data_IF_047828143211
#
_entry.id   IF_047828143211
#
_cell.length_a   1.000
_cell.length_b   1.000
_cell.length_c   1.000
_cell.angle_alpha   90.00
_cell.angle_beta   90.00
_cell.angle_gamma   90.00
#
_symmetry.space_group_name_H-M   'P 1'
#
loop_
_entity.id
_entity.type
_entity.pdbx_description
1 polymer ?
#
# COMPACT_ATOMS: atom_id res chain seq x y z
N UNK A 1 -3.38 30.20 17.76
CA UNK A 1 -2.73 29.78 16.81
C UNK A 1 -1.18 29.16 17.01
N UNK A 2 -1.94 27.73 16.64
CA UNK A 2 -0.48 26.75 16.57
C UNK A 2 -0.45 26.50 15.06
N UNK A 3 0.46 27.25 14.22
CA UNK A 3 1.36 26.67 13.29
C UNK A 3 2.22 26.00 13.21
N UNK A 4 2.15 24.51 12.20
CA UNK A 4 3.25 23.88 12.10
C UNK A 4 3.77 22.94 13.09
N UNK A 5 4.26 22.00 12.44
CA UNK A 5 5.15 20.59 12.76
C UNK A 5 4.54 19.05 13.06
N UNK A 6 3.39 18.29 13.02
CA UNK A 6 3.49 17.15 12.33
C UNK A 6 3.41 16.30 11.69
N UNK A 7 4.49 16.76 11.16
CA UNK A 7 5.34 15.52 10.74
C UNK A 7 6.49 15.13 10.55
N UNK A 8 7.53 15.74 12.09
CA UNK A 8 8.30 14.86 12.60
C UNK A 8 8.27 13.69 13.84
N UNK A 9 7.11 14.06 14.78
CA UNK A 9 6.91 13.38 15.44
C UNK A 9 6.17 12.03 15.38
N UNK A 10 5.99 11.63 14.08
CA UNK A 10 5.64 10.07 13.99
C UNK A 10 6.72 9.28 13.73
N UNK A 11 7.73 9.19 13.87
CA UNK A 11 9.09 8.36 13.78
C UNK A 11 9.57 7.82 15.06
N UNK A 12 9.85 8.89 15.58
CA UNK A 12 9.84 8.96 17.55
C UNK A 12 9.06 8.39 18.10
N UNK A 13 8.02 8.68 18.45
CA UNK A 13 7.22 7.94 19.47
C UNK A 13 6.61 6.81 19.26
N UNK A 14 6.76 6.30 18.29
CA UNK A 14 6.50 4.63 17.66
C UNK A 14 7.78 3.80 18.35
N UNK A 15 8.67 4.18 17.98
CA UNK A 15 9.70 3.00 17.98
C UNK A 15 10.40 2.84 19.69
N UNK A 16 9.90 3.59 20.94
CA UNK A 16 9.77 3.59 22.04
C UNK A 16 8.56 2.63 22.72
N UNK A 17 7.85 2.23 21.74
CA UNK A 17 7.17 0.98 22.18
C UNK A 17 7.17 -0.19 21.41
N UNK A 18 7.82 -0.27 20.13
CA UNK A 18 7.80 -1.27 19.31
C UNK A 18 9.73 -2.02 19.23
N UNK A 19 10.30 -1.22 19.76
CA UNK A 19 12.02 -1.56 19.88
C UNK A 19 12.54 -1.28 18.53
N UNK A 20 13.63 -1.41 18.29
CA UNK A 20 14.43 -1.69 16.95
C UNK A 20 13.80 -2.62 16.08
N UNK A 21 13.82 -2.40 15.06
CA UNK A 21 13.14 -3.18 13.80
C UNK A 21 14.08 -3.79 13.57
N UNK A 22 13.36 -5.21 13.35
CA UNK A 22 13.44 -6.71 13.53
C UNK A 22 13.72 -6.89 11.97
N UNK A 23 14.55 -8.24 11.80
CA UNK A 23 15.13 -8.50 10.71
C UNK A 23 13.01 -9.39 9.84
N UNK A 24 12.45 -10.08 11.34
CA UNK A 24 11.19 -10.46 10.96
C UNK A 24 10.40 -9.20 10.54
N UNK A 25 10.25 -7.98 10.81
CA UNK A 25 9.37 -6.81 10.43
C UNK A 25 9.35 -6.57 9.39
N UNK A 26 11.37 -6.42 8.65
CA UNK A 26 11.97 -6.26 7.72
C UNK A 26 10.64 -7.49 6.34
N UNK A 27 11.44 -8.41 6.98
CA UNK A 27 10.13 -9.54 5.91
C UNK A 27 8.91 -9.50 5.70
N UNK A 28 8.17 -9.06 7.21
CA UNK A 28 6.96 -8.72 6.78
C UNK A 28 6.39 -7.42 6.02
N UNK A 29 7.29 -6.42 6.38
CA UNK A 29 6.69 -5.36 5.64
C UNK A 29 7.30 -5.50 3.82
N UNK A 30 7.77 -6.59 3.82
CA UNK A 30 8.51 -6.90 1.75
C UNK A 30 7.26 -8.02 1.85
N UNK A 31 6.37 -8.51 2.45
CA UNK A 31 5.59 -9.65 1.96
C UNK A 31 4.29 -8.92 2.40
N UNK A 32 3.68 -7.95 2.67
CA UNK A 32 3.05 -6.98 2.43
C UNK A 32 2.81 -6.10 1.47
N UNK A 33 4.53 -5.77 0.83
CA UNK A 33 4.28 -5.11 -0.57
C UNK A 33 4.30 -6.13 -1.54
N UNK A 34 4.25 -7.28 -1.09
CA UNK A 34 3.98 -8.31 -2.43
C UNK A 34 2.79 -8.17 -2.76
N UNK A 35 1.72 -8.40 -1.48
CA UNK A 35 -0.17 -8.75 -2.06
C UNK A 35 -0.70 -6.79 -1.98
N UNK A 36 0.26 -5.90 -2.83
CA UNK A 36 -0.10 -5.12 -2.16
C UNK A 36 -1.24 -4.41 -3.95
N UNK A 37 -2.04 -3.94 -3.59
CA UNK A 37 -2.94 -3.13 -5.04
C UNK A 37 -2.73 -2.00 -4.62
N UNK A 38 -1.64 -1.53 -4.87
CA UNK A 38 -1.14 -0.46 -4.84
C UNK A 38 0.50 -0.53 -5.46
N UNK A 39 0.64 0.40 -6.11
CA UNK A 39 2.19 0.57 -7.04
C UNK A 39 3.48 0.43 -5.58
N UNK A 40 4.32 -0.38 -5.55
CA UNK A 40 5.82 -0.79 -4.58
C UNK A 40 6.89 -0.58 -5.61
N UNK A 41 7.62 -0.60 -4.18
CA UNK A 41 8.95 -0.72 -5.23
C UNK A 41 9.43 -2.17 -5.80
N UNK A 42 8.92 -2.85 -5.42
CA UNK A 42 8.74 -4.09 -6.48
C UNK A 42 8.44 -4.02 -7.87
N UNK A 43 7.64 -3.03 -8.10
CA UNK A 43 6.99 -2.89 -9.41
C UNK A 43 8.19 -2.02 -10.19
N UNK A 44 8.78 -1.16 -9.57
CA UNK A 44 9.82 -0.56 -10.18
C UNK A 44 11.20 -1.84 -10.55
N UNK A 45 11.16 -2.59 -9.46
CA UNK A 45 12.47 -3.74 -9.78
C UNK A 45 11.94 -4.84 -11.19
N UNK A 46 10.60 -4.81 -11.18
CA UNK A 46 10.37 -5.68 -11.93
C UNK A 46 10.42 -4.93 -13.38
N UNK A 47 9.79 -4.23 -13.66
CA UNK A 47 10.07 -3.10 -14.89
C UNK A 47 11.19 -3.14 -15.46
N UNK A 48 12.28 -2.53 -14.65
CA UNK A 48 13.52 -2.77 -15.25
C UNK A 48 14.36 -4.02 -15.40
N UNK A 49 13.43 -5.28 -15.27
CA UNK A 49 14.16 -6.23 -15.80
C UNK A 49 13.15 -6.53 -17.12
N UNK A 50 11.56 -5.74 -17.60
CA UNK A 50 11.33 -6.40 -18.17
C UNK A 50 12.12 -5.96 -20.06
N UNK A 51 11.89 -7.06 -21.02
CA UNK A 51 12.61 -6.62 -22.43
C UNK A 51 11.16 -5.75 -23.06
N UNK A 52 11.24 -5.38 -23.98
CA UNK A 52 9.86 -4.31 -24.48
C UNK A 52 8.94 -4.95 -24.93
N UNK A 53 8.59 -6.42 -25.11
CA UNK A 53 8.07 -7.36 -25.32
C UNK A 53 6.73 -7.69 -24.12
N UNK A 54 7.09 -7.37 -22.54
CA UNK A 54 7.08 -7.52 -21.42
C UNK A 54 6.96 -9.05 -20.62
N UNK A 55 7.18 -9.94 -21.41
CA UNK A 55 7.24 -10.88 -21.51
C UNK A 55 8.31 -11.46 -20.61
N UNK A 56 8.87 -12.31 -19.38
CA UNK A 56 9.15 -12.27 -18.88
C UNK A 56 9.50 -14.00 -17.96
N UNK A 57 10.28 -15.05 -18.24
CA UNK A 57 10.34 -15.78 -17.19
C UNK A 57 10.78 -15.45 -15.74
N UNK A 58 9.88 -15.74 -14.84
CA UNK A 58 9.84 -15.84 -13.40
C UNK A 58 11.50 -16.27 -12.66
N UNK A 59 12.17 -16.99 -13.39
CA UNK A 59 13.41 -17.64 -13.12
C UNK A 59 14.46 -16.02 -13.19
N UNK A 60 13.92 -15.50 -14.06
CA UNK A 60 14.74 -14.50 -14.57
C UNK A 60 14.87 -13.00 -13.79
N UNK A 61 13.76 -13.18 -13.10
CA UNK A 61 13.55 -11.90 -11.93
C UNK A 61 14.46 -12.16 -10.89
N UNK A 62 15.52 -11.60 -10.43
CA UNK A 62 16.58 -11.38 -9.34
C UNK A 62 16.39 -10.01 -8.56
N UNK A 63 16.98 -10.27 -7.87
CA UNK A 63 16.92 -8.81 -6.50
C UNK A 63 18.84 -8.02 -7.13
N UNK A 64 18.76 -6.67 -6.99
CA UNK A 64 20.15 -6.23 -7.12
C UNK A 64 20.93 -7.28 -6.00
N UNK A 65 22.21 -7.85 -6.41
CA UNK A 65 23.17 -7.90 -5.13
C UNK A 65 22.92 -9.99 -5.16
N UNK A 66 21.63 -10.16 -5.92
CA UNK A 66 21.07 -11.49 -5.79
C UNK A 66 20.47 -11.53 -4.20
N UNK A 67 20.45 -10.66 -3.28
CA UNK A 67 18.98 -10.97 -2.26
C UNK A 67 18.21 -12.23 -2.08
N UNK A 68 18.00 -13.74 -1.62
CA UNK A 68 17.35 -14.16 -1.99
C UNK A 68 15.68 -13.62 -1.63
N UNK A 69 15.89 -13.23 -0.28
CA UNK A 69 14.65 -12.45 0.08
C UNK A 69 13.26 -11.81 -0.47
N UNK A 70 14.65 -11.15 -1.13
CA UNK A 70 14.15 -9.49 -2.15
C UNK A 70 13.92 -10.11 -3.24
N UNK A 71 14.68 -11.67 -3.61
CA UNK A 71 14.61 -12.04 -5.03
C UNK A 71 12.51 -13.33 -5.05
N UNK A 72 12.96 -13.61 -4.16
CA UNK A 72 11.68 -14.44 -3.61
C UNK A 72 9.86 -13.18 -3.70
N UNK A 73 10.16 -11.95 -2.97
CA UNK A 73 9.66 -11.10 -3.27
C UNK A 73 8.64 -10.43 -4.33
N UNK A 74 10.32 -10.68 -5.43
CA UNK A 74 9.69 -9.84 -6.50
C UNK A 74 9.09 -11.02 -7.82
N UNK A 75 9.32 -12.51 -7.47
CA UNK A 75 8.83 -13.49 -7.54
C UNK A 75 6.82 -13.65 -7.56
N UNK A 76 6.91 -13.31 -6.39
CA UNK A 76 5.53 -13.43 -5.33
C UNK A 76 4.84 -12.30 -6.39
N UNK A 77 5.58 -11.24 -6.02
CA UNK A 77 5.06 -10.07 -6.70
C UNK A 77 4.43 -10.17 -8.56
N UNK A 78 5.45 -10.40 -8.66
CA UNK A 78 5.16 -10.76 -10.33
C UNK A 78 3.81 -12.00 -10.41
N UNK A 79 4.04 -12.77 -9.90
CA UNK A 79 2.76 -13.99 -9.44
C UNK A 79 1.12 -12.85 -8.89
N UNK A 80 1.93 -12.22 -7.63
CA UNK A 80 0.55 -11.25 -7.33
C UNK A 80 -0.02 -10.48 -8.94
N UNK A 81 0.55 -10.15 -9.35
CA UNK A 81 -0.09 -8.98 -10.48
C UNK A 81 -0.63 -9.79 -11.45
N UNK A 82 -0.11 -10.96 -11.84
CA UNK A 82 -0.96 -12.13 -12.68
C UNK A 82 -2.61 -12.48 -12.27
N UNK A 83 -2.23 -12.90 -10.53
CA UNK A 83 -4.01 -13.19 -9.95
C UNK A 83 -4.42 -12.04 -10.07
N UNK A 84 -4.38 -10.62 -10.13
CA UNK A 84 -5.31 -9.42 -10.13
C UNK A 84 -5.19 -9.34 -11.38
N UNK A 85 -4.94 -9.96 -12.64
CA UNK A 85 -5.38 -9.57 -14.07
C UNK A 85 -4.28 -8.35 -14.93
N UNK A 86 -3.17 -7.94 -14.41
CA UNK A 86 -2.08 -7.75 -14.77
C UNK A 86 -1.18 -7.90 -15.47
N UNK A 87 -1.13 -9.18 -15.10
CA UNK A 87 -0.01 -10.07 -16.09
C UNK A 87 -0.84 -11.64 -16.62
N UNK A 88 -0.39 -11.95 -17.05
CA UNK A 88 -1.03 -13.58 -17.49
C UNK A 88 0.27 -14.42 -18.06
N UNK A 89 -0.12 -15.28 -17.40
CA UNK A 89 0.80 -17.09 -17.77
C UNK A 89 0.70 -17.57 -18.87
N UNK A 90 1.64 -17.52 -19.78
CA UNK A 90 1.85 -17.23 -21.44
C UNK A 90 2.66 -18.89 -21.66
N UNK A 91 3.39 -19.53 -20.51
CA UNK A 91 4.15 -20.48 -21.07
C UNK A 91 4.57 -21.04 -19.40
N UNK A 92 4.76 -21.66 -19.10
CA UNK A 92 4.99 -22.35 -17.50
C UNK A 92 6.04 -21.73 -17.07
N UNK A 93 6.02 -20.90 -16.05
CA UNK A 93 6.79 -20.12 -15.47
C UNK A 93 7.62 -18.89 -16.28
N UNK A 94 6.64 -18.28 -17.35
CA UNK A 94 6.66 -16.86 -18.08
C UNK A 94 5.51 -16.33 -18.01
N UNK A 95 5.48 -15.40 -17.51
CA UNK A 95 4.36 -14.08 -17.53
C UNK A 95 4.85 -12.92 -19.09
N UNK A 96 2.89 -12.81 -19.52
CA UNK A 96 3.45 -11.72 -19.91
C UNK A 96 2.47 -10.55 -19.61
N UNK A 97 3.14 -9.43 -19.29
CA UNK A 97 2.38 -8.59 -18.82
C UNK A 97 1.93 -7.40 -19.44
N UNK A 98 0.63 -7.27 -19.06
CA UNK A 98 -0.35 -5.88 -19.36
C UNK A 98 0.59 -4.52 -20.42
N UNK A 99 0.42 -3.96 -21.16
CA UNK A 99 0.97 -2.39 -21.58
C UNK A 99 0.95 -1.82 -20.32
N UNK A 100 -0.22 -1.57 -20.19
CA UNK A 100 -0.56 -0.77 -18.95
C UNK A 100 -1.19 -1.14 -17.61
N UNK A 101 0.19 -2.18 -17.49
CA UNK A 101 -0.17 -2.88 -15.71
C UNK A 101 0.10 -1.29 -14.72
N UNK A 102 0.97 -0.94 -15.03
CA UNK A 102 1.74 0.22 -13.81
C UNK A 102 0.57 1.10 -14.12
N UNK A 103 -0.19 1.58 -15.06
CA UNK A 103 -1.11 2.34 -14.29
C UNK A 103 -2.33 2.05 -14.26
N UNK A 104 -2.55 0.87 -14.50
CA UNK A 104 -3.92 -0.43 -13.71
C UNK A 104 -3.54 -0.27 -12.31
N UNK A 105 -2.23 -0.66 -12.04
CA UNK A 105 -1.84 -0.23 -10.48
C UNK A 105 -2.08 0.69 -9.81
N UNK A 106 -1.72 1.61 -10.61
CA UNK A 106 -1.90 3.35 -10.15
C UNK A 106 -3.17 4.29 -10.16
N UNK A 107 -4.22 3.71 -10.63
CA UNK A 107 -5.74 3.57 -10.49
C UNK A 107 -6.20 2.91 -9.73
N UNK A 108 -5.65 1.64 -8.92
CA UNK A 108 -6.00 1.02 -8.01
C UNK A 108 -6.13 1.54 -6.55
N UNK A 109 -4.49 1.95 -6.43
CA UNK A 109 -4.47 3.42 -5.33
C UNK A 109 -4.85 4.03 -5.66
N UNK A 110 -5.23 5.05 -6.63
CA UNK A 110 -6.29 6.43 -6.52
C UNK A 110 -7.38 5.40 -5.84
N UNK A 111 -8.16 4.88 -6.48
CA UNK A 111 -9.51 4.40 -5.83
C UNK A 111 -9.52 3.99 -4.12
N UNK A 112 -8.63 3.29 -3.96
CA UNK A 112 -8.10 3.24 -2.14
C UNK A 112 -8.32 4.55 -1.37
N UNK A 113 -7.51 5.21 -2.09
CA UNK A 113 -7.62 6.83 -1.28
C UNK A 113 -8.76 7.73 -1.75
N UNK A 114 -9.73 7.89 -2.55
CA UNK A 114 -10.82 8.41 -2.69
C UNK A 114 -11.89 7.39 -1.40
N UNK A 115 -12.14 6.06 -1.42
CA UNK A 115 -12.49 5.36 -0.71
C UNK A 115 -12.39 5.41 0.98
N UNK A 116 -10.62 5.41 1.63
CA UNK A 116 -10.36 6.28 2.85
C UNK A 116 -10.77 7.77 2.70
N UNK A 117 -10.93 9.14 1.78
CA UNK A 117 -11.21 10.00 2.14
C UNK A 117 -13.04 9.92 2.89
N UNK A 118 -13.25 8.92 2.15
CA UNK A 118 -14.71 8.87 1.90
C UNK A 118 -14.99 8.48 3.43
N UNK A 119 -14.57 7.68 4.14
CA UNK A 119 -14.99 7.18 5.42
C UNK A 119 -14.36 7.97 6.06
N UNK A 120 -13.55 8.69 5.93
CA UNK A 120 -12.42 9.65 7.11
C UNK A 120 -13.73 11.11 7.16
N UNK A 121 -14.22 11.66 6.23
CA UNK A 121 -15.36 12.69 6.24
C UNK A 121 -16.66 12.17 6.83
N UNK A 122 -17.01 10.87 6.65
CA UNK A 122 -17.96 10.17 7.09
C UNK A 122 -18.06 10.23 8.70
N UNK A 123 -16.58 9.48 8.96
CA UNK A 123 -16.58 9.78 10.92
C UNK A 123 -16.64 10.54 11.55
N UNK A 124 -15.86 11.84 10.91
CA UNK A 124 -15.72 13.34 10.94
C UNK A 124 -17.21 13.87 11.19
N UNK A 125 -18.12 13.80 10.27
CA UNK A 125 -19.44 14.10 10.00
C UNK A 125 -20.33 13.90 11.30
N UNK A 126 -20.34 12.09 11.60
CA UNK A 126 -20.89 11.91 12.55
C UNK A 126 -20.26 12.19 14.01
N UNK A 127 -19.10 12.41 14.24
CA UNK A 127 -18.55 13.15 15.40
C UNK A 127 -18.92 14.32 15.75
N UNK A 128 -18.96 15.44 14.64
CA UNK A 128 -19.87 16.56 14.83
C UNK A 128 -21.05 16.51 15.12
N UNK A 129 -21.81 16.11 14.54
CA UNK A 129 -23.60 15.50 14.47
C UNK A 129 -23.86 15.19 16.05
N UNK A 130 -23.04 13.89 16.86
CA UNK A 130 -22.61 13.78 18.40
C UNK A 130 -22.68 15.04 18.76
N UNK A 131 -21.34 15.90 18.94
CA UNK A 131 -21.10 17.19 19.29
C UNK A 131 -22.38 18.14 19.51
N UNK A 132 -23.04 18.25 18.24
CA UNK A 132 -24.17 18.85 17.94
C UNK A 132 -25.53 18.56 18.78
N UNK A 133 -25.90 17.17 19.04
CA UNK A 133 -26.67 16.38 19.36
C UNK A 133 -26.55 16.78 21.14
N UNK A 134 -25.56 16.25 21.47
CA UNK A 134 -24.97 16.46 23.21
C UNK A 134 -25.01 18.15 23.90
N UNK A 135 -25.11 19.22 22.63
CA UNK A 135 -24.73 20.53 23.35
C UNK A 135 -26.10 20.63 23.12
N UNK A 136 -27.22 20.11 22.08
CA UNK A 136 -28.62 20.59 22.38
C UNK A 136 -29.49 19.97 23.53
N UNK A 137 -29.10 18.67 23.87
CA UNK A 137 -29.67 17.94 25.11
C UNK A 137 -28.46 18.78 26.18
N UNK A 138 -27.67 19.22 26.67
CA UNK A 138 -27.04 19.91 27.60
C UNK A 138 -27.47 21.60 27.82
N UNK A 139 -28.24 22.22 26.82
CA UNK A 139 -28.83 23.01 26.73
C UNK A 139 -30.52 22.93 27.05
N UNK A 140 -30.92 22.13 26.72
CA UNK A 140 -32.11 21.82 26.75
C UNK A 140 -32.34 21.48 28.45
N UNK A 141 -31.21 20.62 29.62
CA UNK A 141 -31.45 20.58 30.73
C UNK A 141 -30.58 21.53 31.82
N UNK A 142 -30.85 22.59 31.21
CA UNK A 142 -29.90 23.67 31.99
C UNK A 142 -31.16 24.88 31.51
N UNK A 143 -32.12 24.69 30.88
CA UNK A 143 -33.56 25.92 30.63
C UNK A 143 -34.67 25.50 31.31
N UNK A 144 -34.58 24.68 32.32
CA UNK A 144 -35.99 24.23 33.00
C UNK A 144 -36.11 24.83 34.84
#
# INVERSE_FOLDING_TARGET
FIKHGFRGLARDVATEWLGPRTAADERLALEREVIRHAPTRLDRMIAAQLPEDLTVRLSRLQAPHGDPTMTQALKGRARELERIGLAREVNRNTLAFEPNWRDRLQAMELHLDIRKRIVQERTLQKHLDLERAMKQVTRGLLGR
#
